data_IF_298839633842
#
_entry.id   IF_298839633842
#
_cell.length_a   1.000
_cell.length_b   1.000
_cell.length_c   1.000
_cell.angle_alpha   90.00
_cell.angle_beta   90.00
_cell.angle_gamma   90.00
#
_symmetry.space_group_name_H-M   'P 1'
#
loop_
_entity.id
_entity.type
_entity.pdbx_description
1 polymer ?
#
# COMPACT_ATOMS: atom_id res chain seq x y z
N UNK A 1 29.23 10.43 -2.80
CA UNK A 1 30.43 9.99 -1.49
C UNK A 1 32.33 10.44 -0.79
N UNK A 2 32.29 10.48 -1.99
CA UNK A 2 33.92 10.54 -1.78
C UNK A 2 33.71 12.30 -1.46
N UNK A 3 33.42 12.92 -2.17
CA UNK A 3 33.33 14.41 -2.14
C UNK A 3 32.55 14.86 -0.47
N UNK A 4 31.82 14.11 0.09
CA UNK A 4 31.43 14.30 1.35
C UNK A 4 32.16 14.56 2.43
N UNK A 5 33.63 12.76 1.85
CA UNK A 5 34.17 12.47 2.80
C UNK A 5 35.46 13.66 2.70
N UNK A 6 35.81 14.49 1.98
CA UNK A 6 36.67 15.17 1.79
C UNK A 6 36.54 16.51 2.63
N UNK A 7 34.93 16.77 2.21
CA UNK A 7 34.61 18.05 3.03
C UNK A 7 34.18 17.56 4.55
N UNK A 8 34.97 16.60 5.39
CA UNK A 8 35.09 16.20 6.70
C UNK A 8 33.53 15.74 6.94
N UNK A 9 32.41 15.22 6.53
CA UNK A 9 30.98 15.27 6.85
C UNK A 9 31.09 13.30 7.63
N UNK A 10 30.62 13.38 8.93
CA UNK A 10 30.24 12.45 9.69
C UNK A 10 29.46 11.89 8.65
N UNK A 11 29.83 10.05 9.43
CA UNK A 11 28.67 8.64 8.92
C UNK A 11 27.15 9.46 8.27
N UNK A 12 26.73 9.66 10.23
CA UNK A 12 25.26 10.07 9.93
C UNK A 12 25.23 11.27 9.20
N UNK A 13 25.90 12.35 8.61
CA UNK A 13 25.74 14.16 7.97
C UNK A 13 25.48 13.18 6.72
N UNK A 14 26.44 12.10 5.85
CA UNK A 14 26.50 11.81 4.99
C UNK A 14 25.19 10.96 4.13
N UNK A 15 24.50 10.19 5.35
CA UNK A 15 23.05 9.20 5.21
C UNK A 15 22.36 10.51 5.23
N UNK A 16 22.28 11.39 6.11
CA UNK A 16 20.97 12.56 6.19
C UNK A 16 20.94 13.40 4.92
N UNK A 17 22.37 14.14 4.23
CA UNK A 17 22.54 15.23 3.66
C UNK A 17 22.45 14.36 2.09
N UNK A 18 22.98 13.26 1.91
CA UNK A 18 23.02 12.85 0.98
C UNK A 18 22.50 11.44 0.20
N UNK A 19 22.57 10.29 1.11
CA UNK A 19 22.08 9.31 0.58
C UNK A 19 20.15 9.57 0.67
N UNK A 20 19.86 9.54 1.76
CA UNK A 20 18.14 10.06 1.97
C UNK A 20 17.48 10.82 0.77
N UNK A 21 18.62 12.03 0.41
CA UNK A 21 17.76 12.98 -0.88
C UNK A 21 17.98 12.18 -2.33
N UNK A 22 19.05 11.36 -2.24
CA UNK A 22 18.84 10.96 -3.93
C UNK A 22 17.90 9.47 -3.48
N UNK A 23 17.82 8.94 -2.29
CA UNK A 23 16.32 7.76 -2.40
C UNK A 23 15.27 8.23 -2.41
N UNK A 24 15.31 9.69 -1.88
CA UNK A 24 13.72 10.25 -2.15
C UNK A 24 13.03 10.36 -3.20
N UNK A 25 13.14 10.17 -4.54
CA UNK A 25 12.56 9.66 -6.02
C UNK A 25 11.91 8.21 -6.29
N UNK A 26 12.95 7.25 -5.36
CA UNK A 26 12.24 5.97 -5.40
C UNK A 26 11.65 5.50 -4.36
N UNK A 27 11.79 5.87 -3.00
CA UNK A 27 11.17 5.81 -2.05
C UNK A 27 9.48 6.72 -2.05
N UNK A 28 9.55 7.80 -2.56
CA UNK A 28 7.90 8.01 -3.15
C UNK A 28 7.51 7.16 -3.97
N UNK A 29 8.38 6.44 -5.07
CA UNK A 29 7.14 6.15 -5.90
C UNK A 29 7.01 4.84 -5.30
N UNK A 30 8.02 4.00 -4.36
CA UNK A 30 7.55 2.69 -3.92
C UNK A 30 6.33 2.73 -2.98
N UNK A 31 5.84 4.23 -2.03
CA UNK A 31 5.22 4.76 -1.11
C UNK A 31 3.72 4.55 -1.89
N UNK A 32 3.73 4.98 -3.02
CA UNK A 32 2.59 5.70 -4.27
C UNK A 32 1.92 3.73 -4.19
N UNK A 33 3.25 2.74 -4.75
CA UNK A 33 2.97 1.63 -4.70
C UNK A 33 2.35 0.97 -3.95
N UNK A 34 3.09 1.30 -2.45
CA UNK A 34 2.71 0.33 -1.33
C UNK A 34 1.21 1.01 -0.98
N UNK A 35 0.38 2.04 -1.47
CA UNK A 35 -0.37 2.50 -0.96
C UNK A 35 -1.88 2.07 -1.95
N UNK A 36 -1.60 1.68 -3.18
CA UNK A 36 -2.83 1.51 -3.89
C UNK A 36 -2.86 -0.45 -3.70
N UNK A 37 -2.05 -0.65 -2.73
CA UNK A 37 -2.02 -2.36 -2.12
C UNK A 37 -2.73 -2.26 -1.04
N UNK A 38 -2.94 -1.38 0.10
CA UNK A 38 -3.23 -1.08 1.47
C UNK A 38 -5.04 -1.57 1.72
N UNK A 39 -5.99 -1.24 0.20
CA UNK A 39 -7.04 -2.21 0.52
C UNK A 39 -7.34 -3.21 0.07
N UNK A 40 -6.21 -3.91 -0.42
CA UNK A 40 -6.36 -5.61 -0.72
C UNK A 40 -5.36 -6.14 0.88
N UNK A 41 -6.31 -6.76 1.66
CA UNK A 41 -6.05 -7.52 2.81
C UNK A 41 -5.49 -8.66 2.45
N UNK A 42 -4.44 -9.09 3.03
CA UNK A 42 -4.22 -10.16 3.09
C UNK A 42 -5.48 -11.25 3.49
N UNK A 43 -6.55 -11.57 2.42
CA UNK A 43 -7.14 -12.44 2.27
C UNK A 43 -6.84 -14.08 3.30
N UNK A 44 -5.18 -14.85 2.84
CA UNK A 44 -4.62 -15.94 3.49
C UNK A 44 -4.92 -15.81 4.84
N UNK A 45 -4.17 -14.39 5.57
CA UNK A 45 -4.20 -13.95 6.77
C UNK A 45 -5.59 -14.05 7.77
N UNK A 46 -6.23 -13.13 6.97
CA UNK A 46 -7.60 -13.11 7.53
C UNK A 46 -8.67 -14.38 7.31
N UNK A 47 -8.71 -15.21 6.43
CA UNK A 47 -9.52 -16.31 6.73
C UNK A 47 -8.97 -17.82 7.59
N UNK A 48 -7.76 -18.07 7.29
CA UNK A 48 -7.08 -19.05 7.47
C UNK A 48 -6.85 -18.66 9.02
N UNK A 49 -6.37 -17.83 9.74
CA UNK A 49 -5.95 -17.46 10.83
C UNK A 49 -7.23 -17.97 12.10
N UNK A 50 -8.40 -17.13 11.70
CA UNK A 50 -9.55 -17.02 12.88
C UNK A 50 -10.68 -18.62 13.05
N UNK A 51 -9.65 -19.53 11.51
CA UNK A 51 -11.08 -20.85 11.48
C UNK A 51 -11.91 -20.93 12.11
N UNK A 52 -12.75 -20.44 11.33
CA UNK A 52 -13.82 -20.19 11.77
C UNK A 52 -14.81 -19.91 13.37
N UNK A 53 -14.00 -19.77 14.04
CA UNK A 53 -14.27 -18.97 15.56
C UNK A 53 -15.48 -17.76 15.57
N UNK A 54 -16.31 -18.17 15.55
CA UNK A 54 -17.92 -17.45 15.74
C UNK A 54 -17.42 -15.73 16.53
N UNK A 55 -16.57 -16.05 17.35
CA UNK A 55 -16.49 -14.51 18.37
C UNK A 55 -15.64 -13.72 17.95
N UNK A 56 -14.51 -14.24 17.07
CA UNK A 56 -13.37 -13.43 16.29
C UNK A 56 -14.11 -12.56 15.01
N UNK A 57 -15.59 -13.16 14.23
CA UNK A 57 -16.22 -12.82 13.19
C UNK A 57 -16.40 -11.18 13.06
N UNK A 58 -16.56 -10.75 14.20
CA UNK A 58 -16.95 -9.10 14.02
C UNK A 58 -15.46 -8.13 14.33
N UNK A 59 -14.36 -8.81 13.84
CA UNK A 59 -13.39 -8.16 14.22
C UNK A 59 -12.16 -8.32 12.98
N UNK A 60 -12.58 -10.12 12.44
CA UNK A 60 -11.94 -10.43 11.29
C UNK A 60 -12.80 -10.60 10.11
N UNK A 61 -13.82 -9.90 10.25
CA UNK A 61 -14.57 -10.09 8.97
C UNK A 61 -13.77 -8.70 8.14
N UNK A 62 -13.23 -8.77 7.25
CA UNK A 62 -12.45 -7.98 5.96
C UNK A 62 -13.70 -8.18 4.64
N UNK A 63 -13.45 -7.11 4.07
CA UNK A 63 -14.49 -7.41 2.87
C UNK A 63 -14.20 -8.38 1.94
N UNK A 64 -12.92 -8.86 1.63
CA UNK A 64 -12.89 -10.23 1.26
C UNK A 64 -12.84 -11.71 1.61
N UNK A 65 -13.34 -11.73 3.31
CA UNK A 65 -13.86 -12.64 3.83
C UNK A 65 -15.33 -12.88 3.54
N UNK A 66 -16.06 -11.64 3.56
CA UNK A 66 -17.78 -11.41 3.23
C UNK A 66 -17.74 -11.88 1.96
N UNK A 67 -17.00 -11.57 0.71
CA UNK A 67 -17.16 -11.86 -0.38
C UNK A 67 -17.19 -13.40 -0.69
N UNK A 68 -16.00 -13.98 0.31
CA UNK A 68 -15.80 -14.87 -0.49
C UNK A 68 -16.89 -16.14 0.31
N UNK A 69 -16.94 -15.59 1.31
CA UNK A 69 -18.33 -16.72 1.85
C UNK A 69 -19.71 -16.86 1.22
N UNK A 70 -20.15 -15.53 0.89
CA UNK A 70 -20.83 -15.03 -0.51
C UNK A 70 -21.06 -16.09 -1.10
N UNK A 71 -19.85 -15.94 -1.93
CA UNK A 71 -19.18 -16.73 -3.03
C UNK A 71 -19.22 -18.54 -3.07
N UNK A 72 -19.10 -18.71 -1.59
CA UNK A 72 -18.83 -20.43 -1.42
C UNK A 72 -20.56 -20.92 -0.72
N UNK A 73 -21.22 -19.67 -0.15
CA UNK A 73 -22.49 -20.29 0.21
C UNK A 73 -23.25 -20.01 -0.29
N UNK A 74 -23.72 -19.13 -1.45
CA UNK A 74 -24.63 -18.52 -2.02
C UNK A 74 -23.85 -18.67 -3.80
N UNK A 75 -23.15 -19.00 -4.05
CA UNK A 75 -22.44 -18.91 -5.50
C UNK A 75 -22.68 -17.40 -5.99
N UNK A 76 -22.87 -16.54 -5.41
CA UNK A 76 -22.86 -15.23 -6.18
C UNK A 76 -21.48 -14.74 -6.48
N UNK A 77 -21.65 -14.71 -7.98
CA UNK A 77 -20.31 -14.50 -8.74
C UNK A 77 -20.43 -12.84 -8.94
N UNK A 78 -21.20 -12.48 -8.55
CA UNK A 78 -21.86 -10.58 -8.74
C UNK A 78 -21.33 -9.72 -7.45
N UNK A 79 -21.84 -10.27 -6.46
CA UNK A 79 -21.06 -9.57 -5.15
C UNK A 79 -19.56 -9.96 -5.09
N UNK A 80 -18.79 -10.69 -5.50
CA UNK A 80 -16.99 -10.94 -5.76
C UNK A 80 -16.30 -9.90 -6.86
N UNK A 81 -17.54 -9.93 -7.89
CA UNK A 81 -16.74 -8.84 -8.62
C UNK A 81 -16.97 -7.66 -9.00
N UNK A 82 -17.72 -7.51 -8.01
CA UNK A 82 -18.46 -5.80 -7.79
C UNK A 82 -17.49 -5.62 -6.20
N UNK A 83 -16.48 -6.19 -5.19
CA UNK A 83 -16.32 -6.59 -4.66
C UNK A 83 -14.35 -5.77 -5.38
N UNK A 84 -14.09 -6.76 -6.10
CA UNK A 84 -13.16 -6.49 -6.57
C UNK A 84 -12.94 -5.25 -7.48
N UNK A 85 -14.09 -4.59 -8.40
CA UNK A 85 -14.16 -3.09 -8.74
C UNK A 85 -14.19 -2.35 -7.70
N UNK A 86 -15.09 -2.37 -6.83
CA UNK A 86 -14.94 -1.58 -5.67
C UNK A 86 -13.69 -1.12 -4.85
N UNK A 87 -12.84 -2.19 -4.42
CA UNK A 87 -11.26 -2.32 -4.47
C UNK A 87 -10.12 -1.80 -5.56
N UNK A 88 -10.67 -2.14 -6.58
CA UNK A 88 -9.74 -1.53 -7.90
C UNK A 88 -10.08 0.39 -7.86
N UNK A 89 -11.29 0.65 -7.74
CA UNK A 89 -11.97 2.25 -7.80
C UNK A 89 -11.11 3.28 -6.83
N UNK A 90 -11.57 2.70 -5.40
CA UNK A 90 -10.19 3.04 -4.57
C UNK A 90 -9.21 3.13 -3.99
N UNK A 91 -8.58 1.85 -4.50
CA UNK A 91 -6.90 1.78 -5.20
C UNK A 91 -6.08 2.92 -6.29
N UNK A 92 -7.38 3.18 -7.15
CA UNK A 92 -6.96 3.84 -8.17
C UNK A 92 -7.30 5.49 -7.69
N UNK A 93 -7.75 5.64 -6.43
CA UNK A 93 -8.29 7.07 -5.93
C UNK A 93 -7.18 7.18 -4.81
N UNK A 94 -6.45 6.39 -4.50
CA UNK A 94 -5.56 6.28 -3.59
C UNK A 94 -4.56 6.79 -3.95
N UNK A 95 -3.87 6.07 -5.00
CA UNK A 95 -2.94 6.12 -6.12
C UNK A 95 -3.18 7.48 -6.56
N UNK A 96 -3.96 8.21 -6.70
CA UNK A 96 -4.08 9.55 -7.63
C UNK A 96 -3.64 10.45 -6.74
N UNK A 97 -4.08 10.48 -5.19
CA UNK A 97 -4.17 11.09 -4.23
C UNK A 97 -2.76 11.40 -3.70
N UNK A 98 -1.79 10.29 -3.75
CA UNK A 98 -0.85 10.00 -3.14
C UNK A 98 0.38 10.60 -4.14
N UNK A 99 -0.33 10.26 -5.34
CA UNK A 99 0.79 10.78 -6.48
C UNK A 99 0.84 12.44 -6.89
N UNK A 100 -0.45 12.87 -6.58
CA UNK A 100 -0.63 14.44 -6.47
C UNK A 100 -0.19 14.87 -5.33
N UNK A 101 0.15 14.33 -4.11
CA UNK A 101 0.66 14.90 -2.42
C UNK A 101 1.83 14.56 -3.09
N UNK A 102 3.07 13.65 -3.90
CA UNK A 102 4.05 13.73 -3.91
C UNK A 102 4.64 14.70 -5.04
N UNK A 103 3.65 14.97 -5.94
CA UNK A 103 4.32 16.10 -7.30
C UNK A 103 4.25 17.35 -6.13
N UNK A 104 3.55 17.20 -5.06
CA UNK A 104 3.73 18.54 -5.09
C UNK A 104 4.93 18.46 -3.64
N UNK A 105 4.83 17.49 -3.23
CA UNK A 105 6.29 17.81 -2.18
C UNK A 105 8.06 17.57 -3.29
N UNK A 106 7.51 17.34 -4.29
CA UNK A 106 9.15 16.73 -5.20
C UNK A 106 8.14 16.68 -6.79
N UNK A 107 8.70 17.79 -7.43
CA UNK A 107 7.95 17.35 -8.78
C UNK A 107 8.88 17.04 -10.14
N UNK A 108 10.02 16.66 -9.90
CA UNK A 108 10.68 15.46 -10.29
C UNK A 108 10.78 14.21 -9.90
N UNK A 109 9.32 13.83 -8.78
CA UNK A 109 9.23 12.42 -8.31
C UNK A 109 8.03 11.80 -8.15
N UNK A 110 7.20 12.71 -9.43
CA UNK A 110 6.22 12.16 -9.71
C UNK A 110 6.07 11.03 -11.00
N UNK A 111 5.14 10.03 -10.97
CA UNK A 111 4.98 9.20 -11.72
C UNK A 111 4.25 9.66 -13.31
N UNK A 112 3.81 10.79 -12.73
CA UNK A 112 3.02 11.43 -13.40
C UNK A 112 2.96 12.85 -13.57
#
# INVERSE_FOLDING_TARGET
>A
YEAATVDGASKWQRIRNVTIPQLTPLVTVLTILAVGNIFRADFGLFYQIPHNAGQLYNVTNVLDVYVYNGLTQTADIGMASAAGLYQSVVGLILVILSNLLARRVDPNSALF
#
